data_IF_085092144741
#
_entry.id   IF_085092144741
#
_cell.length_a   1.000
_cell.length_b   1.000
_cell.length_c   1.000
_cell.angle_alpha   90.00
_cell.angle_beta   90.00
_cell.angle_gamma   90.00
#
_symmetry.space_group_name_H-M   'P 1'
#
loop_
_entity.id
_entity.type
_entity.pdbx_description
1 polymer ?
#
# COMPACT_ATOMS: atom_id res chain seq x y z
N UNK A 1 -20.49 -1.54 20.74
CA UNK A 1 -20.35 -2.43 20.35
C UNK A 1 -18.58 -2.72 19.92
N UNK A 2 -17.99 -3.67 20.61
CA UNK A 2 -16.48 -4.02 20.50
C UNK A 2 -15.97 -4.04 19.02
N UNK A 3 -14.89 -3.55 18.53
CA UNK A 3 -14.47 -4.25 17.22
C UNK A 3 -13.82 -5.16 17.60
N UNK A 4 -13.68 -6.02 16.50
CA UNK A 4 -12.82 -7.12 16.04
C UNK A 4 -11.61 -7.02 16.58
N UNK A 5 -10.86 -6.07 15.62
CA UNK A 5 -9.71 -5.69 15.79
C UNK A 5 -9.32 -4.76 16.28
N UNK A 6 -8.33 -4.64 17.45
CA UNK A 6 -7.98 -3.97 18.21
C UNK A 6 -6.45 -2.67 16.43
N UNK A 7 -6.15 -2.91 15.74
CA UNK A 7 -5.78 -2.73 14.65
C UNK A 7 -5.56 -3.10 13.47
N UNK A 8 -5.71 -2.42 12.60
CA UNK A 8 -5.42 -3.32 10.90
C UNK A 8 -4.38 -1.96 10.45
N UNK A 9 -3.36 -3.06 9.66
CA UNK A 9 -2.18 -2.16 9.23
C UNK A 9 -2.08 -2.70 7.51
N UNK A 10 -2.45 -1.59 6.49
CA UNK A 10 -2.63 -2.41 5.41
C UNK A 10 -1.89 -1.78 4.46
N UNK A 11 -1.64 -2.26 3.09
CA UNK A 11 -0.85 -1.50 1.81
C UNK A 11 -1.97 -1.85 0.85
N UNK A 12 -1.95 -0.37 0.20
CA UNK A 12 -3.02 -0.21 -0.89
C UNK A 12 -2.02 -0.43 -1.68
N UNK A 13 -2.65 -0.28 -3.14
CA UNK A 13 -1.78 -0.25 -4.60
C UNK A 13 -1.79 -1.14 -5.28
N UNK A 14 -1.18 -1.04 -6.35
CA UNK A 14 -0.76 -2.07 -7.48
C UNK A 14 0.75 -2.48 -7.87
N UNK A 15 1.08 -3.13 -7.54
CA UNK A 15 2.23 -3.99 -7.65
C UNK A 15 2.80 -4.05 -9.05
N UNK A 16 1.34 -3.82 -9.96
CA UNK A 16 2.04 -4.05 -11.56
C UNK A 16 2.24 -2.63 -11.97
N UNK A 17 1.91 -1.25 -11.46
CA UNK A 17 2.11 -0.26 -12.01
C UNK A 17 3.40 0.72 -10.87
N UNK A 18 4.69 -0.03 -11.17
CA UNK A 18 5.80 0.64 -10.60
C UNK A 18 5.50 1.19 -8.60
N UNK A 19 5.86 2.30 -9.06
CA UNK A 19 5.90 2.86 -7.74
C UNK A 19 4.20 2.57 -6.97
N UNK A 20 3.14 2.45 -7.74
CA UNK A 20 1.72 2.42 -7.07
C UNK A 20 2.10 0.82 -6.32
N UNK A 21 3.01 0.20 -6.24
CA UNK A 21 3.28 -0.81 -5.57
C UNK A 21 3.78 -0.58 -4.06
N UNK A 22 4.04 0.83 -3.85
CA UNK A 22 4.44 1.20 -2.38
C UNK A 22 4.00 0.31 -1.53
N UNK A 23 2.90 0.67 -1.29
CA UNK A 23 1.84 0.55 -0.07
C UNK A 23 1.76 -1.06 -0.29
N UNK A 24 1.44 -2.34 -0.79
CA UNK A 24 1.87 -3.21 -1.03
C UNK A 24 3.26 -3.80 -0.85
N UNK A 25 4.35 -3.39 -1.10
CA UNK A 25 5.77 -3.82 -0.45
C UNK A 25 6.08 -3.01 0.86
N UNK A 26 5.42 -2.20 1.26
CA UNK A 26 5.64 -1.25 2.31
C UNK A 26 4.86 -2.06 3.88
N UNK A 27 3.54 -2.68 3.18
CA UNK A 27 3.01 -4.07 3.99
C UNK A 27 3.55 -4.65 4.34
N UNK A 28 4.20 -5.52 3.44
CA UNK A 28 5.04 -6.92 3.34
C UNK A 28 6.41 -6.64 4.26
N UNK A 29 6.71 -5.70 3.55
CA UNK A 29 8.24 -5.54 4.90
C UNK A 29 7.66 -5.26 6.40
N UNK A 30 6.65 -4.27 6.71
CA UNK A 30 6.40 -4.32 7.90
C UNK A 30 6.10 -5.76 8.38
N UNK A 31 5.56 -6.74 8.03
CA UNK A 31 4.76 -8.43 8.36
C UNK A 31 6.42 -8.79 8.35
N UNK A 32 7.03 -8.39 7.59
CA UNK A 32 8.28 -9.29 7.44
C UNK A 32 9.35 -8.91 8.87
N UNK A 33 9.59 -7.79 9.06
CA UNK A 33 9.97 -7.15 10.34
C UNK A 33 9.10 -7.20 11.56
N UNK A 34 8.28 -6.72 11.81
CA UNK A 34 7.44 -6.95 13.00
C UNK A 34 6.67 -8.18 13.02
N UNK A 35 6.23 -8.43 14.39
CA UNK A 35 5.65 -9.34 15.00
C UNK A 35 4.22 -8.66 15.95
N UNK A 36 2.83 -8.64 15.55
CA UNK A 36 2.11 -8.11 15.62
C UNK A 36 1.10 -9.31 16.88
N UNK A 37 0.02 -8.84 17.67
CA UNK A 37 -0.57 -9.55 18.54
C UNK A 37 -1.73 -9.88 17.94
N UNK A 38 -2.47 -10.73 18.35
CA UNK A 38 -3.41 -11.71 17.38
C UNK A 38 -4.63 -10.86 17.44
N UNK A 39 -4.76 -9.50 18.48
CA UNK A 39 -6.05 -8.59 17.75
C UNK A 39 -5.36 -7.87 16.94
N UNK A 40 -4.73 -7.43 15.97
CA UNK A 40 -3.90 -6.86 15.21
C UNK A 40 -3.78 -7.55 13.86
N UNK A 41 -3.90 -7.06 12.94
CA UNK A 41 -4.64 -7.52 11.28
C UNK A 41 -3.30 -6.61 10.43
N UNK A 42 -2.60 -7.22 10.02
CA UNK A 42 -1.74 -7.04 8.69
C UNK A 42 -2.20 -7.38 7.17
N UNK A 43 -2.59 -6.92 6.60
CA UNK A 43 -3.19 -7.09 5.26
C UNK A 43 -2.17 -6.34 4.27
N UNK A 44 -2.06 -7.19 2.77
CA UNK A 44 -1.92 -6.45 1.89
C UNK A 44 -3.36 -6.61 0.81
N UNK A 45 -3.81 -5.08 1.23
CA UNK A 45 -4.99 -5.05 0.58
C UNK A 45 -5.34 -4.48 -0.74
N UNK A 46 -3.99 -4.65 -1.26
CA UNK A 46 -4.11 -4.48 -2.85
C UNK A 46 -5.09 -3.46 -3.72
N UNK A 47 -5.81 -3.71 -4.85
CA UNK A 47 -7.40 -3.01 -5.56
C UNK A 47 -8.08 -3.95 -4.69
N UNK A 48 -8.14 -4.39 -3.52
CA UNK A 48 -9.24 -5.27 -3.54
C UNK A 48 -10.73 -4.41 -2.76
N UNK A 49 -10.82 -3.21 -3.09
CA UNK A 49 -12.42 -2.65 -2.71
C UNK A 49 -13.07 -3.11 -1.87
N UNK A 50 -14.11 -3.52 -2.08
CA UNK A 50 -15.51 -3.83 -1.14
C UNK A 50 -14.93 -4.82 -0.10
N UNK A 51 -13.92 -5.72 -0.40
CA UNK A 51 -13.63 -6.98 0.62
C UNK A 51 -12.68 -6.37 2.02
N UNK A 52 -11.86 -5.54 1.46
CA UNK A 52 -11.65 -4.81 3.06
C UNK A 52 -12.44 -4.00 3.74
N UNK A 53 -13.87 -3.87 3.32
CA UNK A 53 -14.95 -3.24 4.16
C UNK A 53 -14.97 -4.11 5.98
N UNK A 54 -14.91 -5.12 5.78
CA UNK A 54 -14.90 -6.13 7.19
C UNK A 54 -13.65 -5.25 8.40
N UNK A 55 -12.57 -5.04 7.59
CA UNK A 55 -10.92 -4.12 8.18
C UNK A 55 -11.18 -2.83 8.82
N UNK A 56 -12.02 -2.25 8.08
CA UNK A 56 -12.78 -1.05 7.94
C UNK A 56 -13.44 -0.88 9.13
N UNK A 57 -14.14 -1.74 9.05
CA UNK A 57 -15.59 -1.65 9.72
C UNK A 57 -15.16 -2.29 11.23
N UNK A 58 -14.50 -2.90 11.85
CA UNK A 58 -14.40 -4.14 12.61
C UNK A 58 -12.67 -3.75 13.32
N UNK A 59 -12.39 -2.48 12.55
CA UNK A 59 -10.80 -2.06 13.70
C UNK A 59 -11.48 -0.88 14.44
N UNK A 60 -10.30 -0.58 15.33
CA UNK A 60 -10.65 0.70 16.43
C UNK A 60 -9.64 1.78 15.35
N UNK A 61 -8.33 1.19 15.11
CA UNK A 61 -7.69 1.90 14.27
C UNK A 61 -6.95 1.35 13.08
N UNK A 62 -6.72 1.67 12.24
CA UNK A 62 -6.05 1.77 11.17
C UNK A 62 -5.19 2.80 10.21
N UNK A 63 -4.07 1.48 9.71
CA UNK A 63 -2.89 2.31 9.21
C UNK A 63 -2.77 2.03 7.93
N UNK A 64 -2.77 2.88 7.14
CA UNK A 64 -2.18 2.66 5.60
C UNK A 64 -0.88 3.11 4.86
N UNK A 65 -0.67 2.43 4.60
CA UNK A 65 0.58 2.60 3.29
C UNK A 65 -0.03 2.40 1.59
N UNK A 66 0.27 3.91 1.26
CA UNK A 66 -0.51 3.50 -0.32
C UNK A 66 0.43 5.10 -1.02
N UNK A 67 0.56 4.77 -2.29
CA UNK A 67 1.06 5.80 -3.20
C UNK A 67 0.28 6.86 -3.54
N UNK A 68 0.69 8.20 -3.62
CA UNK A 68 0.18 9.05 -3.64
C UNK A 68 0.93 10.44 -4.25
N UNK A 69 0.39 11.45 -4.79
CA UNK A 69 1.02 12.18 -5.69
C UNK A 69 0.62 13.39 -4.25
N UNK A 70 1.71 13.81 -3.45
CA UNK A 70 1.54 14.77 -2.64
C UNK A 70 2.30 16.16 -2.82
N UNK A 71 2.46 16.56 -4.26
CA UNK A 71 3.56 17.57 -4.94
C UNK A 71 4.99 18.13 -4.20
N UNK A 72 5.33 16.65 -4.23
CA UNK A 72 6.91 16.45 -3.12
C UNK A 72 7.94 15.82 -4.16
N UNK A 73 9.79 16.02 -3.35
CA UNK A 73 10.10 15.15 -4.68
C UNK A 73 10.16 13.44 -4.19
N UNK A 74 10.13 12.95 -5.66
CA UNK A 74 10.03 11.42 -5.05
C UNK A 74 10.92 10.42 -4.20
N UNK A 75 9.78 9.94 -3.67
CA UNK A 75 10.36 9.11 -2.62
C UNK A 75 10.38 9.58 -1.18
N UNK A 76 9.48 10.83 -1.18
CA UNK A 76 9.29 11.73 -0.22
C UNK A 76 8.05 11.16 0.29
N UNK A 77 8.15 10.93 1.84
CA UNK A 77 6.91 10.36 2.71
C UNK A 77 5.89 11.16 3.27
N UNK A 78 4.89 11.10 3.25
CA UNK A 78 3.98 12.44 4.19
C UNK A 78 2.90 11.58 5.39
N UNK A 79 3.17 11.74 6.30
CA UNK A 79 1.50 10.76 7.63
C UNK A 79 0.94 11.76 7.23
N UNK A 80 -0.29 11.53 6.58
CA UNK A 80 -2.06 11.85 6.52
C UNK A 80 -2.65 11.82 8.09
N UNK A 81 -2.95 12.01 8.88
CA UNK A 81 -4.22 11.67 10.50
C UNK A 81 -5.12 12.80 10.36
N UNK A 82 -6.20 12.45 11.37
CA UNK A 82 -7.28 13.45 11.70
C UNK A 82 -7.92 13.97 10.28
N UNK A 83 -8.01 15.67 10.16
CA UNK A 83 -8.65 16.32 9.13
C UNK A 83 -8.00 16.72 8.14
N UNK A 84 -6.81 16.14 7.63
CA UNK A 84 -5.98 15.61 6.32
C UNK A 84 -6.50 14.22 5.49
N UNK A 85 -7.20 13.54 6.21
CA UNK A 85 -7.40 12.22 5.71
C UNK A 85 -8.77 12.63 4.54
N UNK A 86 -9.76 13.35 4.85
CA UNK A 86 -10.74 13.37 4.29
C UNK A 86 -9.97 13.81 2.58
N UNK A 87 -9.13 15.13 2.85
CA UNK A 87 -9.13 15.75 1.60
C UNK A 87 -8.21 15.01 0.73
N UNK A 88 -7.26 14.12 1.69
CA UNK A 88 -5.91 12.68 1.23
C UNK A 88 -7.26 12.02 0.22
N UNK A 89 -8.31 11.03 0.69
CA UNK A 89 -9.07 10.23 0.19
C UNK A 89 -9.77 10.84 -0.70
N UNK A 90 -10.37 12.37 -1.40
CA UNK A 90 -10.55 12.39 -2.28
C UNK A 90 -9.59 13.24 -3.21
N UNK A 91 -8.65 12.84 -3.04
CA UNK A 91 -7.81 13.26 -4.63
C UNK A 91 -7.84 12.25 -5.62
N UNK A 92 -7.79 12.19 -6.55
CA UNK A 92 -7.58 11.60 -7.89
C UNK A 92 -6.63 10.55 -8.54
N UNK A 93 -6.11 10.19 -7.29
CA UNK A 93 -4.52 9.50 -8.03
C UNK A 93 -4.27 8.34 -8.47
N UNK A 94 -5.47 7.75 -7.88
CA UNK A 94 -5.97 6.19 -8.63
C UNK A 94 -7.14 5.62 -8.16
N UNK A 95 -7.43 4.77 -9.11
CA UNK A 95 -8.77 4.36 -8.73
C UNK A 95 -8.63 3.30 -7.50
N UNK A 96 -7.87 2.90 -6.63
CA UNK A 96 -8.26 2.19 -5.52
C UNK A 96 -8.01 3.21 -3.87
N UNK A 97 -7.77 4.24 -4.12
CA UNK A 97 -8.28 5.25 -3.61
C UNK A 97 -9.83 5.60 -3.62
N UNK A 98 -10.26 5.76 -4.35
CA UNK A 98 -11.39 5.88 -5.04
C UNK A 98 -12.69 5.14 -4.09
N UNK A 99 -12.40 3.58 -4.74
CA UNK A 99 -12.33 2.51 -3.47
C UNK A 99 -12.58 3.04 -2.06
N UNK A 100 -11.77 3.07 -1.48
CA UNK A 100 -11.51 3.42 -0.11
C UNK A 100 -12.13 4.60 0.34
N UNK A 101 -12.01 5.48 0.27
CA UNK A 101 -12.79 6.58 0.24
C UNK A 101 -14.55 6.63 0.45
N UNK A 102 -15.38 5.22 -0.68
CA UNK A 102 -16.41 4.69 -0.35
C UNK A 102 -16.89 3.63 0.58
N UNK A 103 -15.50 3.07 1.26
CA UNK A 103 -15.85 1.74 1.99
C UNK A 103 -15.70 2.99 3.36
N UNK A 104 -15.14 4.23 3.92
CA UNK A 104 -15.03 5.01 4.52
C UNK A 104 -15.91 6.19 4.94
N UNK A 105 -16.62 6.08 4.03
CA UNK A 105 -18.29 6.99 3.98
C UNK A 105 -18.86 5.82 3.97
N UNK A 106 -19.17 4.86 4.15
CA UNK A 106 -20.06 3.76 4.61
C UNK A 106 -19.60 3.14 5.72
N UNK A 107 -18.64 3.21 6.07
CA UNK A 107 -18.51 3.15 7.87
C UNK A 107 -18.59 4.09 8.30
N UNK A 108 -18.51 5.85 7.98
CA UNK A 108 -19.43 6.55 9.03
C UNK A 108 -20.70 6.53 8.99
N UNK A 109 -21.60 6.52 7.85
CA UNK A 109 -23.26 6.22 8.03
C UNK A 109 -23.53 5.19 8.72
N UNK A 110 -22.92 4.15 8.92
CA UNK A 110 -23.09 2.72 9.52
C UNK A 110 -22.81 3.28 11.19
N UNK A 111 -21.93 4.06 11.37
CA UNK A 111 -21.32 4.53 12.77
C UNK A 111 -20.13 3.52 13.23
N UNK A 112 -19.43 3.00 12.10
CA UNK A 112 -18.72 1.98 12.23
C UNK A 112 -17.16 2.32 11.98
N UNK A 113 -17.08 3.95 11.65
CA UNK A 113 -16.04 4.23 11.66
C UNK A 113 -15.13 4.27 12.71
N UNK A 114 -13.82 3.93 12.11
CA UNK A 114 -12.21 3.88 13.36
C UNK A 114 -12.10 5.14 14.16
N UNK A 115 -11.45 4.76 15.10
CA UNK A 115 -11.56 5.83 16.24
C UNK A 115 -10.18 6.71 15.46
N UNK A 116 -9.22 5.64 14.92
CA UNK A 116 -8.19 6.45 14.32
C UNK A 116 -7.45 6.16 13.09
N UNK A 117 -7.65 6.93 12.52
CA UNK A 117 -6.96 6.98 10.67
C UNK A 117 -5.55 7.30 10.59
N UNK A 118 -4.77 6.69 10.33
CA UNK A 118 -3.36 7.35 10.14
C UNK A 118 -2.77 6.75 8.18
N UNK A 119 -2.51 7.74 7.30
CA UNK A 119 -2.06 7.06 6.11
C UNK A 119 -0.32 7.53 6.07
N UNK A 120 0.82 6.83 5.38
CA UNK A 120 1.75 7.14 5.20
C UNK A 120 1.75 7.11 3.48
N UNK A 121 1.83 8.51 2.92
CA UNK A 121 1.57 8.02 1.85
C UNK A 121 2.94 8.41 1.08
N UNK A 122 3.74 7.93 0.21
CA UNK A 122 4.75 8.47 -0.57
C UNK A 122 4.59 8.71 -1.93
N UNK A 123 5.45 10.14 -2.44
CA UNK A 123 5.30 10.29 -3.52
C UNK A 123 6.08 9.55 -4.75
N UNK A 124 5.78 9.16 -5.67
CA UNK A 124 6.04 8.80 -6.54
C UNK A 124 7.18 8.83 -7.54
N UNK A 125 7.66 8.97 -8.45
CA UNK A 125 8.50 9.42 -9.53
C UNK A 125 7.81 9.06 -10.86
N UNK A 126 7.40 7.38 -11.15
CA UNK A 126 6.65 6.88 -11.65
C UNK A 126 5.61 5.88 -11.24
N UNK A 127 4.44 6.35 -12.17
CA UNK A 127 3.06 5.22 -11.76
C UNK A 127 2.76 4.63 -13.64
N UNK A 128 3.46 5.21 -14.45
CA UNK A 128 3.14 5.02 -15.87
C UNK A 128 3.94 3.50 -16.03
N UNK A 129 4.41 2.74 -15.60
CA UNK A 129 5.24 1.82 -16.23
C UNK A 129 4.63 0.42 -15.27
N UNK A 130 3.72 0.13 -16.87
CA UNK A 130 3.38 -1.32 -16.52
C UNK A 130 4.64 -2.44 -16.25
N UNK A 131 3.93 -3.56 -15.70
CA UNK A 131 5.25 -4.66 -15.03
C UNK A 131 6.59 -4.14 -14.68
N UNK A 132 6.05 -2.50 -14.10
CA UNK A 132 7.04 -1.76 -13.08
C UNK A 132 7.32 -2.29 -12.02
N UNK A 133 8.81 -2.73 -11.59
CA UNK A 133 9.19 -2.14 -9.94
C UNK A 133 9.17 -0.84 -9.80
N UNK A 134 9.60 -1.02 -7.83
CA UNK A 134 9.70 0.71 -7.41
C UNK A 134 10.87 1.12 -7.78
N UNK A 135 10.80 2.09 -8.62
CA UNK A 135 11.92 3.07 -8.67
C UNK A 135 12.61 3.03 -7.95
N UNK A 136 14.12 3.47 -7.43
CA UNK A 136 15.38 3.31 -6.42
C UNK A 136 14.55 4.26 -5.06
N UNK A 137 14.53 5.48 -5.23
CA UNK A 137 14.12 6.40 -4.81
C UNK A 137 12.82 6.01 -3.63
N UNK A 138 11.66 5.16 -4.38
CA UNK A 138 10.31 4.92 -3.60
C UNK A 138 11.01 3.55 -2.94
N UNK A 139 11.38 2.70 -3.50
CA UNK A 139 12.18 2.09 -3.11
C UNK A 139 12.86 1.84 -1.35
N UNK A 140 13.75 3.31 -1.18
CA UNK A 140 14.50 3.29 -0.40
C UNK A 140 13.82 3.98 0.76
N UNK A 141 12.50 4.64 0.22
CA UNK A 141 11.56 4.91 1.44
C UNK A 141 10.61 4.10 2.27
N UNK A 142 10.91 2.53 1.91
CA UNK A 142 9.92 2.03 2.68
C UNK A 142 10.60 1.75 4.47
N UNK A 143 12.32 1.76 4.46
CA UNK A 143 12.84 1.67 5.31
C UNK A 143 11.88 2.57 6.38
N UNK A 144 12.02 3.96 6.05
CA UNK A 144 11.33 5.35 6.98
C UNK A 144 10.13 5.28 7.03
N UNK A 145 9.35 4.25 6.06
CA UNK A 145 7.77 4.37 6.34
C UNK A 145 7.72 3.64 7.81
N UNK A 146 8.61 2.18 7.39
CA UNK A 146 8.28 1.35 8.63
C UNK A 146 8.27 1.85 9.97
N UNK A 147 9.78 3.07 10.01
CA UNK A 147 9.67 3.76 11.06
C UNK A 147 8.27 4.83 11.78
N UNK A 148 8.14 5.70 11.23
CA UNK A 148 6.97 6.18 11.19
C UNK A 148 5.75 5.27 11.06
N UNK A 149 5.33 3.94 10.67
CA UNK A 149 4.78 2.98 11.37
C UNK A 149 4.22 2.14 12.76
N UNK A 150 5.87 2.40 13.31
CA UNK A 150 6.00 2.02 14.62
C UNK A 150 5.99 3.09 15.63
N UNK A 151 6.30 4.73 15.12
CA UNK A 151 5.95 5.42 16.17
C UNK A 151 4.41 6.11 15.84
N UNK A 152 3.53 5.56 15.35
CA UNK A 152 2.02 5.69 15.15
C UNK A 152 1.68 4.75 15.77
N UNK A 153 1.93 3.54 15.59
CA UNK A 153 1.11 2.41 16.04
C UNK A 153 1.58 2.66 17.88
N UNK A 154 2.82 2.84 17.77
CA UNK A 154 3.21 2.86 19.83
C UNK A 154 2.17 4.01 20.40
N UNK A 155 1.77 5.05 19.47
CA UNK A 155 1.14 6.41 19.55
C UNK A 155 -0.45 5.75 20.33
N UNK A 156 -1.18 5.18 19.24
CA UNK A 156 -2.34 4.06 19.34
C UNK A 156 -1.95 3.07 20.40
N UNK A 157 -1.00 2.57 21.36
CA UNK A 157 -0.35 1.71 22.33
C UNK A 157 -0.95 0.26 21.38
N UNK A 158 0.03 -0.05 20.25
CA UNK A 158 -0.41 -1.05 19.66
C UNK A 158 1.00 -1.66 19.93
N UNK A 159 1.39 -2.46 20.87
CA UNK A 159 2.42 -3.47 20.92
C UNK A 159 2.48 -4.28 19.65
N UNK A 160 4.21 -4.15 19.22
CA UNK A 160 5.10 -4.52 18.05
C UNK A 160 6.41 -4.88 18.52
N UNK A 161 6.68 -6.28 18.10
CA UNK A 161 8.27 -6.64 18.41
C UNK A 161 8.71 -7.14 17.11
N UNK A 162 10.41 -6.67 17.19
CA UNK A 162 10.77 -7.05 16.11
C UNK A 162 10.62 -8.52 15.96
N UNK A 163 11.09 -8.92 14.59
CA UNK A 163 11.26 -10.90 14.64
C UNK A 163 12.32 -11.28 14.44
N UNK A 164 12.96 -12.33 14.74
CA UNK A 164 14.24 -12.79 14.57
C UNK A 164 14.69 -12.56 12.77
N UNK A 165 15.67 -12.14 12.31
CA UNK A 165 15.63 -12.38 11.01
C UNK A 165 15.96 -13.10 10.33
N UNK A 166 15.88 -14.54 11.14
CA UNK A 166 16.32 -15.63 11.01
C UNK A 166 14.66 -16.43 11.04
N UNK A 167 13.78 -16.40 10.90
CA UNK A 167 12.49 -16.11 11.65
C UNK A 167 11.63 -16.91 9.92
N UNK A 168 10.90 -17.67 9.93
CA UNK A 168 10.31 -18.06 8.36
C UNK A 168 8.71 -17.52 8.40
N UNK A 169 8.39 -16.20 8.08
CA UNK A 169 7.24 -15.72 7.87
C UNK A 169 6.41 -16.15 7.00
N UNK A 170 5.77 -16.62 6.46
CA UNK A 170 4.31 -16.85 5.56
C UNK A 170 4.38 -15.41 4.55
N UNK A 171 4.10 -15.34 3.67
CA UNK A 171 4.18 -14.06 3.00
C UNK A 171 2.35 -14.09 3.04
N UNK A 172 2.30 -12.24 2.68
CA UNK A 172 1.27 -11.93 2.29
C UNK A 172 0.26 -12.24 1.47
N UNK A 173 0.94 -12.31 0.38
CA UNK A 173 0.72 -12.75 -1.15
C UNK A 173 1.15 -13.56 -1.77
N UNK A 174 0.83 -14.56 -2.95
CA UNK A 174 1.68 -15.41 -3.91
C UNK A 174 3.64 -15.07 -4.21
N UNK A 175 3.98 -16.20 -3.46
CA UNK A 175 5.35 -16.32 -3.73
C UNK A 175 5.92 -16.08 -5.30
N UNK A 176 5.14 -15.54 -6.35
CA UNK A 176 5.54 -15.59 -7.47
C UNK A 176 4.86 -14.17 -7.63
N UNK A 177 4.89 -13.42 -6.64
CA UNK A 177 4.55 -11.80 -6.72
C UNK A 177 5.61 -10.61 -5.39
N UNK A 178 6.20 -12.25 -4.80
CA UNK A 178 7.22 -11.39 -3.91
C UNK A 178 8.41 -10.60 -4.83
N UNK A 179 8.39 -9.64 -4.14
CA UNK A 179 9.10 -8.67 -4.82
C UNK A 179 10.48 -9.13 -5.53
N UNK A 180 11.57 -10.24 -4.61
CA UNK A 180 12.59 -10.47 -4.95
C UNK A 180 12.13 -11.51 -6.51
N UNK A 181 11.32 -12.45 -6.30
CA UNK A 181 10.85 -13.73 -7.31
C UNK A 181 10.43 -12.31 -8.73
N UNK A 182 9.49 -11.18 -8.53
CA UNK A 182 9.21 -10.64 -9.21
C UNK A 182 10.29 -9.68 -10.06
N UNK A 183 11.09 -9.09 -9.34
CA UNK A 183 11.87 -8.54 -9.96
C UNK A 183 13.10 -9.27 -10.72
N UNK A 184 13.35 -10.92 -10.49
CA UNK A 184 14.47 -11.69 -11.21
C UNK A 184 13.59 -12.32 -12.15
N UNK A 185 12.37 -12.63 -12.27
CA UNK A 185 11.59 -12.98 -13.62
C UNK A 185 11.13 -12.04 -14.34
N UNK A 186 11.44 -10.87 -14.30
CA UNK A 186 10.71 -9.53 -14.94
C UNK A 186 11.77 -10.13 -16.66
N UNK A 187 11.47 -10.12 -17.38
CA UNK A 187 11.46 -9.86 -18.94
C UNK A 187 12.28 -8.38 -18.98
N UNK A 188 13.26 -8.49 -19.85
CA UNK A 188 14.01 -7.12 -20.09
C UNK A 188 12.72 -6.12 -21.39
N UNK A 189 12.93 -4.69 -21.48
CA UNK A 189 12.20 -4.04 -22.45
C UNK A 189 12.32 -4.88 -23.70
N UNK A 190 13.29 -4.94 -24.42
CA UNK A 190 13.48 -5.55 -25.84
C UNK A 190 13.27 -7.16 -25.39
N UNK A 191 12.99 -7.72 -24.41
CA UNK A 191 12.31 -9.28 -24.63
C UNK A 191 11.18 -8.83 -24.72
N UNK A 192 10.34 -8.42 -24.12
CA UNK A 192 8.99 -7.79 -24.33
C UNK A 192 8.92 -6.46 -24.24
N UNK A 193 7.70 -6.13 -25.42
CA UNK A 193 7.31 -5.37 -25.74
C UNK A 193 6.04 -4.60 -25.36
N UNK A 194 6.49 -3.24 -25.00
CA UNK A 194 5.66 -2.80 -23.51
C UNK A 194 4.58 -1.79 -24.09
N UNK A 195 4.55 -1.21 -25.28
CA UNK A 195 3.53 0.39 -25.50
C UNK A 195 2.16 -0.84 -26.48
N UNK A 196 2.06 -2.01 -26.47
CA UNK A 196 0.69 -2.41 -26.53
C UNK A 196 0.76 -3.87 -27.49
N UNK A 197 -0.48 -4.18 -28.17
CA UNK A 197 -0.06 -5.51 -29.65
C UNK A 197 0.05 -4.94 -30.42
N UNK A 198 0.80 -5.33 -31.54
CA UNK A 198 1.56 -5.13 -32.33
C UNK A 198 0.64 -5.38 -33.58
N UNK A 199 -0.65 -6.08 -33.12
CA UNK A 199 -1.44 -6.12 -34.10
C UNK A 199 -2.41 -5.05 -34.00
N UNK A 200 -2.79 -4.44 -33.04
CA UNK A 200 -3.29 -2.95 -33.06
C UNK A 200 -2.36 -1.79 -32.59
N UNK A 201 -1.50 -1.47 -32.66
CA UNK A 201 -0.83 -0.66 -32.83
C UNK A 201 -0.44 -0.08 -34.24
N UNK A 202 -0.88 0.60 -34.94
CA UNK A 202 -0.80 1.44 -36.06
C UNK A 202 1.03 2.07 -35.89
N UNK A 203 1.81 0.95 -36.57
CA UNK A 203 3.48 1.60 -36.56
C UNK A 203 3.03 2.58 -37.74
N UNK A 204 2.80 3.62 -37.80
CA UNK A 204 3.32 4.81 -38.78
C UNK A 204 4.40 4.47 -39.15
N UNK A 205 4.76 4.29 -40.37
CA UNK A 205 6.08 4.23 -40.76
C UNK A 205 6.86 5.56 -40.71
N UNK A 206 7.46 5.75 -40.15
CA UNK A 206 8.38 7.12 -40.03
C UNK A 206 8.43 7.67 -41.59
N UNK A 207 7.77 8.79 -41.77
CA UNK A 207 8.16 8.96 -43.23
C UNK A 207 9.00 10.51 -42.94
#
# INVERSE_FOLDING_TARGET
>A
MDKKYKAVIMGVGNILWADEGFGNRAVEAFHRKWRTPSDVQVIDGGTLGYFLQEFIEETDNILIFDCADVQCEPGTLKVIEGKDITPYLQTKVSAHQQGLNDLFGMALIRGRYPKNIAIIGCQPKTMEDYGGSLTSEVSECIGPALVKAEEILTHWGVDITLRDPAEKVAPLGEECLARETYEAARPSEKEVFREGDIRFINLAKDK
#
